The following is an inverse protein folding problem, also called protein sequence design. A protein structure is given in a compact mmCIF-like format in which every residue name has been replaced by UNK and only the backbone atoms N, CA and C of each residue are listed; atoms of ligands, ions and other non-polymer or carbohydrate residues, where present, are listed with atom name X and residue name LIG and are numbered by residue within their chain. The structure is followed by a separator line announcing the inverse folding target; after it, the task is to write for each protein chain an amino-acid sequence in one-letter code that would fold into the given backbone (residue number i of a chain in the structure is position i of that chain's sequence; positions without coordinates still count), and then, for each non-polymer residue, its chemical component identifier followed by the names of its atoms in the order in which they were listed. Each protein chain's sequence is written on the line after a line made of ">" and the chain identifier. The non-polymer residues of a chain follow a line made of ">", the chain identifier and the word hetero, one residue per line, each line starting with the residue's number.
data_IF_575258453556
#
_entry.id   IF_575258453556
#
_cell.length_a   1.000
_cell.length_b   1.000
_cell.length_c   1.000
_cell.angle_alpha   90.00
_cell.angle_beta   90.00
_cell.angle_gamma   90.00
#
_symmetry.space_group_name_H-M   'P 1'
#
loop_
_entity.id
_entity.type
_entity.pdbx_description
1 polymer ?
#
# COMPACT_ATOMS: atom_id res chain seq x y z
N UNK A 1 -15.00 3.42 8.73
CA UNK A 1 -14.26 2.69 9.22
C UNK A 1 -13.82 1.53 8.23
N UNK A 2 -12.46 0.94 8.61
CA UNK A 2 -12.00 0.04 8.08
C UNK A 2 -12.00 -1.20 7.79
N UNK A 3 -12.85 -1.53 8.58
CA UNK A 3 -13.82 -2.83 8.77
C UNK A 3 -14.58 -2.88 7.53
N UNK A 4 -15.46 -2.42 6.85
CA UNK A 4 -16.25 -2.25 5.77
C UNK A 4 -15.60 -2.69 4.15
N UNK A 5 -13.89 -1.61 4.14
CA UNK A 5 -13.06 -1.73 3.28
C UNK A 5 -12.33 -3.18 3.28
N UNK A 6 -12.39 -3.82 4.42
CA UNK A 6 -11.18 -5.04 4.43
C UNK A 6 -12.35 -6.11 4.34
N UNK A 7 -14.08 -5.85 4.63
CA UNK A 7 -14.41 -6.84 4.18
C UNK A 7 -15.65 -7.24 2.69
N UNK A 8 -15.26 -6.18 2.36
CA UNK A 8 -15.46 -5.92 0.75
C UNK A 8 -14.38 -6.45 -0.15
N UNK A 9 -12.86 -6.04 0.60
CA UNK A 9 -11.98 -6.47 -0.25
C UNK A 9 -12.00 -8.12 0.31
N UNK A 10 -11.83 -8.97 1.54
CA UNK A 10 -11.69 -10.06 1.44
C UNK A 10 -13.41 -10.75 0.50
N UNK A 11 -14.99 -10.28 0.54
CA UNK A 11 -15.81 -10.64 -0.40
C UNK A 11 -15.57 -10.49 -1.77
N UNK A 12 -14.51 -9.91 -2.13
CA UNK A 12 -14.23 -9.71 -4.00
C UNK A 12 -12.79 -10.63 -4.19
N UNK A 13 -12.54 -11.20 -3.01
CA UNK A 13 -11.22 -12.10 -3.16
C UNK A 13 -9.64 -11.73 -2.86
N UNK A 14 -9.65 -10.20 -2.06
CA UNK A 14 -8.62 -9.42 -1.75
C UNK A 14 -7.83 -10.04 -0.52
N UNK A 15 -6.90 -10.50 -0.79
CA UNK A 15 -6.21 -10.91 0.61
C UNK A 15 -4.89 -10.12 0.59
N UNK A 16 -5.26 -9.09 1.56
CA UNK A 16 -4.19 -8.14 1.74
C UNK A 16 -3.11 -8.79 2.75
N UNK A 17 -1.99 -10.10 2.30
CA UNK A 17 -0.96 -10.32 2.72
C UNK A 17 -1.08 -11.46 3.86
N UNK A 18 -1.84 -11.44 4.48
CA UNK A 18 -2.73 -12.54 4.93
C UNK A 18 -2.15 -13.81 5.31
N UNK A 19 -1.94 -14.39 3.94
CA UNK A 19 -2.28 -15.77 3.39
C UNK A 19 -0.80 -16.18 2.96
N UNK A 20 -0.21 -17.16 3.71
CA UNK A 20 1.12 -17.41 3.02
C UNK A 20 0.62 -19.11 3.11
N UNK A 21 -0.43 -19.35 2.04
CA UNK A 21 -0.68 -21.09 1.28
C UNK A 21 0.04 -20.70 0.05
N UNK A 22 0.52 -22.32 -0.79
CA UNK A 22 1.09 -22.06 -1.72
C UNK A 22 -0.20 -21.68 -2.84
N UNK A 23 -1.40 -22.07 -1.84
CA UNK A 23 -2.79 -21.89 -3.10
C UNK A 23 -3.37 -20.79 -2.76
N UNK A 24 -2.89 -19.82 -2.53
CA UNK A 24 -3.59 -18.44 -1.96
C UNK A 24 -3.57 -17.88 -3.39
N UNK A 25 -4.77 -17.25 -3.94
CA UNK A 25 -4.86 -16.82 -5.15
C UNK A 25 -4.31 -15.98 -5.36
N UNK A 26 -3.13 -15.40 -7.02
CA UNK A 26 -2.65 -14.23 -7.28
C UNK A 26 -3.45 -13.10 -6.75
N UNK A 27 -2.95 -12.12 -5.96
CA UNK A 27 -3.67 -10.88 -5.97
C UNK A 27 -4.80 -10.62 -7.17
N UNK A 28 -5.67 -10.28 -7.69
CA UNK A 28 -6.19 -8.96 -8.40
C UNK A 28 -6.75 -8.15 -8.38
N UNK A 29 -6.20 -7.56 -9.62
CA UNK A 29 -6.64 -5.51 -9.17
C UNK A 29 -7.97 -5.58 -8.91
N UNK A 30 -8.12 -4.51 -7.41
CA UNK A 30 -9.46 -3.82 -6.94
C UNK A 30 -9.33 -2.68 -7.78
N UNK A 31 -10.47 -1.98 -8.59
CA UNK A 31 -10.75 -1.25 -9.83
C UNK A 31 -9.03 -0.83 -10.48
N UNK A 32 -8.80 -2.18 -10.96
CA UNK A 32 -7.48 -1.42 -11.86
C UNK A 32 -6.24 -1.25 -11.04
N UNK A 33 -6.54 -1.10 -9.58
CA UNK A 33 -5.49 -1.21 -8.67
C UNK A 33 -5.20 -2.52 -8.35
N UNK A 34 -3.47 -2.67 -7.49
CA UNK A 34 -2.78 -3.55 -6.90
C UNK A 34 -2.81 -2.86 -5.69
N UNK A 35 -3.17 -3.36 -4.69
CA UNK A 35 -2.95 -2.83 -3.12
C UNK A 35 -2.10 -3.60 -2.28
N UNK A 36 -0.87 -3.81 -1.45
CA UNK A 36 0.05 -3.79 -0.34
C UNK A 36 -0.07 -3.17 1.02
N UNK A 37 0.08 -3.92 2.10
CA UNK A 37 0.21 -3.53 3.33
C UNK A 37 1.83 -3.48 3.57
N UNK A 38 2.45 -2.76 3.99
CA UNK A 38 3.49 -2.03 4.07
C UNK A 38 3.18 -2.01 5.63
N UNK A 39 4.76 -2.77 6.35
CA UNK A 39 4.50 -3.28 7.88
C UNK A 39 5.91 -2.56 8.60
N UNK A 40 6.00 -1.42 8.26
CA UNK A 40 6.98 -0.62 8.52
C UNK A 40 6.95 0.96 7.77
N UNK A 41 7.81 1.64 8.83
CA UNK A 41 7.62 3.55 8.21
C UNK A 41 9.18 3.50 8.23
N UNK A 42 9.21 4.38 7.23
CA UNK A 42 11.10 5.00 7.21
C UNK A 42 10.99 6.10 7.50
N UNK A 43 12.47 6.62 7.77
CA UNK A 43 12.84 8.18 7.97
C UNK A 43 12.26 9.13 7.74
N UNK A 44 11.51 9.22 6.75
CA UNK A 44 10.73 10.48 6.06
C UNK A 44 9.46 10.67 6.82
N UNK A 45 8.84 9.34 7.49
CA UNK A 45 7.04 9.50 8.18
C UNK A 45 7.49 10.07 9.30
N UNK A 46 6.08 10.66 9.51
CA UNK A 46 6.17 11.28 11.33
C UNK A 46 6.42 10.00 12.13
N UNK A 47 7.34 10.18 13.15
CA UNK A 47 7.74 9.42 14.01
C UNK A 47 8.98 8.47 13.76
N UNK A 48 9.22 8.90 12.49
CA UNK A 48 10.85 8.03 12.33
C UNK A 48 10.75 6.58 11.40
N UNK A 49 11.93 6.06 11.54
CA UNK A 49 11.61 4.27 10.73
C UNK A 49 11.68 3.67 12.37
N UNK A 50 10.65 2.81 12.03
CA UNK A 50 10.06 1.48 12.88
C UNK A 50 9.65 0.57 12.36
N UNK A 51 9.13 -0.59 12.64
CA UNK A 51 8.43 -1.76 12.63
C UNK A 51 7.00 -1.64 12.88
N UNK A 52 5.89 -1.76 12.35
CA UNK A 52 4.40 -1.84 12.92
C UNK A 52 4.61 -3.31 13.54
N UNK A 53 5.38 -4.13 13.64
CA UNK A 53 5.18 -5.36 13.58
C UNK A 53 5.90 -6.08 14.99
N UNK A 54 5.39 -6.01 16.02
CA UNK A 54 6.14 -6.30 17.70
C UNK A 54 5.30 -7.91 17.87
N UNK A 55 6.75 -8.48 18.15
CA UNK A 55 6.18 -9.64 18.93
C UNK A 55 5.13 -10.87 17.67
N UNK A 56 5.59 -10.54 16.76
CA UNK A 56 4.46 -11.00 15.15
C UNK A 56 3.35 -10.62 14.98
N UNK A 57 2.91 -9.71 15.84
CA UNK A 57 1.80 -8.74 15.58
C UNK A 57 1.76 -7.35 15.02
N UNK A 58 1.11 -6.50 14.30
CA UNK A 58 0.51 -5.83 13.78
C UNK A 58 0.17 -4.80 14.69
N UNK A 59 0.55 -4.23 15.47
CA UNK A 59 -0.27 -3.29 16.71
C UNK A 59 0.68 -2.11 16.87
N UNK A 60 1.48 -1.82 15.85
CA UNK A 60 2.45 -0.09 16.30
C UNK A 60 1.81 0.57 15.05
N UNK A 61 1.34 0.28 14.23
CA UNK A 61 0.51 1.16 13.09
C UNK A 61 0.27 -0.37 12.07
N UNK A 62 0.32 0.38 10.85
CA UNK A 62 -0.10 0.20 9.47
C UNK A 62 0.01 1.18 8.78
N UNK A 63 0.23 0.50 7.27
CA UNK A 63 0.18 1.15 6.15
C UNK A 63 0.16 0.72 4.59
N UNK A 64 -0.27 1.31 3.68
CA UNK A 64 -1.09 0.50 2.36
C UNK A 64 0.22 1.30 1.00
N UNK A 65 0.40 0.38 0.22
CA UNK A 65 1.00 1.38 -1.33
C UNK A 65 -0.17 0.27 -2.27
N UNK A 66 -1.02 1.70 -3.09
CA UNK A 66 -1.65 1.51 -3.91
C UNK A 66 -0.70 1.57 -5.44
N UNK A 67 -0.73 0.87 -6.18
CA UNK A 67 -0.40 0.91 -7.75
C UNK A 67 -1.01 0.07 -8.96
N UNK A 68 -1.26 1.05 -10.13
CA UNK A 68 -1.93 0.43 -11.13
C UNK A 68 -1.51 -0.89 -11.84
N UNK A 69 -2.55 -1.84 -12.17
CA UNK A 69 -2.10 -3.11 -12.40
C UNK A 69 -1.63 -3.15 -13.45
N UNK A 70 -1.91 -1.94 -14.94
CA UNK A 70 -1.33 -1.82 -15.92
C UNK A 70 -0.78 0.06 -15.70
N UNK A 71 0.48 0.52 -15.75
CA UNK A 71 0.61 1.60 -15.62
C UNK A 71 0.11 2.41 -16.95
N UNK A 72 -0.51 3.66 -17.39
CA UNK A 72 -1.22 4.82 -18.43
C UNK A 72 -2.42 4.22 -19.11
N UNK A 73 -2.72 2.94 -17.94
CA UNK A 73 -4.24 2.44 -18.48
C UNK A 73 -5.20 2.31 -17.30
N UNK A 74 -4.82 1.76 -16.51
CA UNK A 74 -5.76 1.87 -15.44
C UNK A 74 -5.42 2.75 -14.40
N UNK A 75 -3.88 3.52 -14.82
CA UNK A 75 -4.14 4.70 -13.77
C UNK A 75 -2.48 4.68 -13.84
N UNK A 76 -1.91 5.89 -13.56
CA UNK A 76 -0.58 6.66 -13.48
C UNK A 76 0.31 6.83 -12.05
N UNK A 77 -0.17 7.04 -11.18
CA UNK A 77 -0.16 7.26 -10.08
C UNK A 77 0.53 5.82 -8.91
N UNK A 78 1.08 6.10 -8.77
CA UNK A 78 1.43 4.86 -7.44
C UNK A 78 1.09 5.89 -5.98
N UNK A 79 0.11 5.16 -4.74
CA UNK A 79 -0.17 5.86 -3.78
C UNK A 79 0.53 5.25 -2.28
N UNK A 80 0.33 5.99 -1.44
CA UNK A 80 1.57 5.57 -0.07
C UNK A 80 -0.13 5.93 1.34
N UNK A 81 -0.50 5.54 2.02
CA UNK A 81 -1.07 6.03 2.91
C UNK A 81 -0.78 5.19 4.58
N UNK A 82 -0.71 5.65 5.24
CA UNK A 82 -0.87 5.61 6.66
C UNK A 82 -1.84 5.71 7.65
N UNK A 83 -1.53 5.30 9.41
CA UNK A 83 -2.69 5.58 9.87
C UNK A 83 -3.46 6.81 10.26
N UNK A 84 -2.74 7.53 9.70
CA UNK A 84 -2.69 9.38 10.22
C UNK A 84 -3.64 9.75 8.42
N UNK A 85 -3.99 9.01 7.86
CA UNK A 85 -5.20 9.12 6.49
C UNK A 85 -4.46 10.46 5.82
N UNK A 86 -3.27 10.23 5.97
CA UNK A 86 -2.22 11.27 4.56
C UNK A 86 -1.77 10.23 3.31
N UNK A 87 -2.88 10.67 2.61
CA UNK A 87 -2.49 9.91 1.27
C UNK A 87 -0.79 10.73 0.57
N UNK A 88 -0.19 10.11 0.33
CA UNK A 88 0.91 10.89 -0.58
C UNK A 88 1.10 9.69 -2.09
N UNK A 89 1.42 10.57 -3.20
CA UNK A 89 1.40 9.99 -4.35
C UNK A 89 2.70 10.33 -5.50
N UNK A 90 3.18 9.14 -5.94
CA UNK A 90 4.68 9.18 -6.92
C UNK A 90 4.19 8.47 -8.32
N UNK A 91 4.21 9.31 -9.14
CA UNK A 91 4.01 8.27 -10.68
C UNK A 91 6.00 7.91 -10.60
N UNK A 92 5.65 6.69 -10.75
CA UNK A 92 6.91 5.48 -10.91
C UNK A 92 6.88 4.85 -12.33
N UNK A 93 6.03 5.50 -13.76
CA UNK A 93 6.14 5.66 -14.75
C UNK A 93 6.00 4.07 -15.80
N UNK A 94 6.67 3.42 -16.59
CA UNK A 94 6.69 2.22 -17.04
C UNK A 94 6.64 1.35 -15.74
N UNK A 95 7.74 1.11 -15.19
CA UNK A 95 8.16 0.35 -14.04
C UNK A 95 7.44 0.26 -13.25
N UNK A 96 6.52 0.96 -12.82
CA UNK A 96 5.57 1.24 -11.38
C UNK A 96 5.49 -0.27 -10.93
N UNK A 97 5.06 -1.13 -11.74
CA UNK A 97 5.04 -2.67 -10.89
C UNK A 97 5.66 -3.46 -10.16
N UNK A 98 7.48 -3.17 -10.73
CA UNK A 98 8.64 -3.69 -10.40
C UNK A 98 9.00 -2.81 -9.28
N UNK A 99 8.63 -1.14 -9.45
CA UNK A 99 9.29 -0.13 -8.50
C UNK A 99 8.25 -0.25 -7.22
N UNK A 100 7.49 -0.41 -7.34
CA UNK A 100 5.84 -0.74 -6.51
C UNK A 100 6.39 -2.12 -5.72
N UNK A 101 6.52 -2.79 -6.28
CA UNK A 101 7.21 -4.27 -5.48
C UNK A 101 8.21 -4.09 -4.32
N UNK A 102 8.93 -2.91 -5.12
CA UNK A 102 10.24 -2.99 -4.14
C UNK A 102 10.01 -1.92 -3.24
N UNK A 103 8.96 -1.47 -2.55
CA UNK A 103 9.24 -0.33 -1.84
C UNK A 103 8.08 -1.39 -0.50
N UNK A 104 9.24 -0.94 0.76
CA UNK A 104 8.56 -2.61 1.74
C UNK A 104 8.25 -2.03 3.04
N UNK A 105 8.64 -0.15 2.94
CA UNK A 105 8.18 1.13 4.04
C UNK A 105 7.60 2.00 3.48
N UNK A 106 6.21 2.56 4.55
CA UNK A 106 6.02 3.94 4.78
C UNK A 106 6.93 4.84 4.21
N UNK A 107 7.52 5.83 3.54
CA UNK A 107 8.65 6.63 3.46
C UNK A 107 7.86 7.49 2.63
N UNK A 108 7.28 8.83 2.63
CA UNK A 108 6.82 9.73 2.05
C UNK A 108 8.09 10.81 2.03
N UNK A 109 9.56 10.53 1.17
CA UNK A 109 10.59 11.07 1.07
C UNK A 109 10.01 12.50 0.33
N UNK A 110 10.90 13.30 -0.15
CA UNK A 110 10.55 14.42 -1.13
C UNK A 110 10.31 14.38 -2.34
N UNK A 111 10.29 13.04 -2.85
CA UNK A 111 9.55 13.04 -4.41
C UNK A 111 8.05 12.18 -3.94
N UNK A 112 7.59 11.84 -3.06
CA UNK A 112 6.23 11.90 -2.56
C UNK A 112 5.39 13.28 -2.59
N UNK A 113 4.55 13.24 -3.17
CA UNK A 113 3.51 14.71 -3.64
C UNK A 113 2.18 14.07 -2.75
N UNK A 114 2.24 15.02 -1.79
CA UNK A 114 0.69 14.71 -0.89
C UNK A 114 -0.59 15.16 -1.87
N UNK A 115 -1.41 14.21 -1.62
CA UNK A 115 -2.69 14.25 -2.54
C UNK A 115 -3.28 15.60 -2.00
N UNK A 116 -4.03 16.13 -2.18
CA UNK A 116 -5.01 17.54 -2.33
C UNK A 116 -5.90 17.16 -2.72
N UNK A 117 -6.95 16.69 -1.23
CA UNK A 117 -8.41 16.67 -1.72
C UNK A 117 -9.08 17.97 -2.43
N UNK A 118 -9.96 17.25 -3.34
CA UNK A 118 -10.50 18.95 -3.91
C UNK A 118 -12.15 19.40 -3.13
#
# INVERSE_FOLDING_TARGET
>A
PMGSLVAQAQAEGYQLGLAKSSDAPKPSPYHGYFFRILKAQGSHAPGGKFSYVINGNMIAGYALIAYPAKWGSSGVMTLIVNQQGRVYQQNLGPQTADLAAAITEYDPDPNWKLVQEP
#
